data_IF_056698658256
#
_entry.id   IF_056698658256
#
_cell.length_a   1.000
_cell.length_b   1.000
_cell.length_c   1.000
_cell.angle_alpha   90.00
_cell.angle_beta   90.00
_cell.angle_gamma   90.00
#
_symmetry.space_group_name_H-M   'P 1'
#
loop_
_entity.id
_entity.type
_entity.pdbx_description
1 polymer ?
#
# COMPACT_ATOMS: atom_id res chain seq x y z
N UNK A 1 10.52 -10.49 6.08
CA UNK A 1 10.13 -9.29 5.20
C UNK A 1 8.82 -9.33 5.64
N UNK A 2 8.44 -7.93 6.20
CA UNK A 2 7.39 -7.44 6.15
C UNK A 2 6.57 -6.88 5.17
N UNK A 3 5.25 -7.49 3.95
CA UNK A 3 4.68 -6.70 2.87
C UNK A 3 3.44 -5.83 3.26
N UNK A 4 3.40 -4.98 3.10
CA UNK A 4 2.08 -3.97 2.91
C UNK A 4 1.63 -4.04 1.65
N UNK A 5 0.10 -3.28 1.25
CA UNK A 5 -0.21 -3.00 -0.31
C UNK A 5 -1.14 -1.99 0.69
N UNK A 6 -1.28 -0.87 -0.18
CA UNK A 6 -1.62 0.48 0.12
C UNK A 6 -2.86 0.80 -1.04
N UNK A 7 -3.84 0.29 -0.60
CA UNK A 7 -4.99 0.77 -1.97
C UNK A 7 -5.32 2.12 -1.41
N UNK A 8 -5.01 2.98 -2.28
CA UNK A 8 -4.90 4.42 -2.25
C UNK A 8 -3.60 5.51 -1.62
N UNK A 9 -3.03 6.27 -2.04
CA UNK A 9 -2.29 7.00 -1.05
C UNK A 9 -2.24 8.36 -2.04
N UNK A 10 -3.15 8.65 -0.83
CA UNK A 10 -3.44 10.58 -0.17
C UNK A 10 -2.56 10.56 0.86
N UNK A 11 -3.15 11.65 1.70
CA UNK A 11 -2.16 12.24 2.70
C UNK A 11 -2.52 11.51 4.01
N UNK A 12 -3.84 10.17 4.09
CA UNK A 12 -3.58 9.42 5.48
C UNK A 12 -3.15 8.15 4.57
N UNK A 13 -2.76 7.55 3.95
CA UNK A 13 -2.35 6.85 3.19
C UNK A 13 -0.68 7.17 3.16
N UNK A 14 -1.22 8.12 2.77
CA UNK A 14 1.16 8.28 3.44
C UNK A 14 1.57 8.62 4.36
N UNK A 15 0.66 9.30 5.69
CA UNK A 15 1.07 9.11 6.22
C UNK A 15 1.13 7.66 7.12
N UNK A 16 0.36 6.85 6.65
CA UNK A 16 0.64 5.43 7.25
C UNK A 16 1.88 4.89 6.97
N UNK A 17 1.80 5.19 5.98
CA UNK A 17 3.30 4.28 5.27
C UNK A 17 3.78 4.59 6.09
N UNK A 18 4.66 5.99 6.32
CA UNK A 18 5.40 6.70 6.95
C UNK A 18 5.51 6.28 8.37
N UNK A 19 4.51 5.69 9.20
CA UNK A 19 4.39 5.39 10.15
C UNK A 19 4.93 4.33 10.31
N UNK A 20 4.55 3.30 9.80
CA UNK A 20 4.84 1.55 9.00
C UNK A 20 6.07 1.78 8.62
N UNK A 21 7.05 2.18 8.05
CA UNK A 21 8.25 2.68 7.68
C UNK A 21 9.22 3.33 9.07
N UNK A 22 8.83 3.86 9.64
CA UNK A 22 9.68 4.23 10.92
C UNK A 22 8.93 3.07 11.93
N UNK A 23 7.74 2.41 12.13
CA UNK A 23 8.22 1.28 12.97
C UNK A 23 8.88 -0.02 12.69
N UNK A 24 8.98 -0.33 11.25
CA UNK A 24 9.72 -0.83 10.50
C UNK A 24 11.65 -1.01 11.23
N UNK A 25 11.69 0.12 11.00
CA UNK A 25 13.12 0.58 11.04
C UNK A 25 13.38 0.41 12.85
N UNK A 26 12.74 1.03 13.65
CA UNK A 26 13.18 0.74 15.09
C UNK A 26 13.08 -0.47 15.91
N UNK A 27 12.74 -1.59 14.66
CA UNK A 27 11.88 -2.76 15.29
C UNK A 27 13.42 -3.49 14.33
N UNK A 28 14.24 -2.82 13.71
CA UNK A 28 15.17 -3.87 12.63
C UNK A 28 14.60 -4.62 11.66
N UNK A 29 13.13 -4.73 11.19
CA UNK A 29 12.24 -5.32 10.47
C UNK A 29 12.11 -4.80 8.59
N UNK A 30 12.77 -5.53 7.74
CA UNK A 30 12.72 -5.02 6.24
C UNK A 30 11.41 -5.29 5.97
N UNK A 31 11.42 -4.24 5.20
CA UNK A 31 9.44 -3.92 5.39
C UNK A 31 9.79 -3.69 3.40
N UNK A 32 8.48 -4.54 2.38
CA UNK A 32 8.20 -4.04 1.18
C UNK A 32 6.94 -3.61 1.06
N UNK A 33 6.65 -2.37 1.08
CA UNK A 33 5.53 -1.75 1.11
C UNK A 33 5.22 -1.22 -0.97
N UNK A 34 3.71 -1.40 -1.42
CA UNK A 34 3.20 -1.57 -2.59
C UNK A 34 1.98 -0.81 -2.49
N UNK A 35 1.93 -0.08 -3.44
CA UNK A 35 0.47 0.67 -3.48
C UNK A 35 -0.39 0.27 -4.85
N UNK A 36 -1.06 0.26 -4.30
CA UNK A 36 -2.63 0.14 -6.20
C UNK A 36 -3.20 1.75 -6.00
N UNK A 37 -2.99 2.12 -7.26
CA UNK A 37 -3.79 3.40 -7.18
C UNK A 37 -4.17 3.75 -8.44
N UNK A 38 -5.30 4.71 -8.59
CA UNK A 38 -6.33 4.90 -9.48
C UNK A 38 -5.69 5.63 -10.41
N UNK A 39 -4.70 6.63 -10.83
CA UNK A 39 -3.94 7.04 -11.92
C UNK A 39 -2.79 7.25 -11.27
N UNK A 40 -1.50 6.53 -11.76
CA UNK A 40 -0.08 7.06 -11.55
C UNK A 40 0.42 7.86 -11.84
N UNK A 41 -0.13 8.81 -13.05
CA UNK A 41 0.26 10.09 -13.20
C UNK A 41 0.55 10.88 -12.17
N UNK A 42 -0.51 10.82 -11.12
CA UNK A 42 -1.05 11.60 -10.43
C UNK A 42 0.01 11.82 -9.50
N UNK A 43 1.02 12.81 -9.09
CA UNK A 43 1.68 13.10 -7.94
C UNK A 43 1.54 12.30 -6.73
N UNK A 44 2.36 11.62 -6.02
CA UNK A 44 2.42 11.28 -4.62
C UNK A 44 3.03 12.32 -3.72
N UNK A 45 2.57 12.03 -2.44
CA UNK A 45 2.68 13.27 -1.26
C UNK A 45 4.04 12.87 -1.06
N UNK A 46 4.91 14.29 -0.49
CA UNK A 46 6.17 14.48 -0.77
C UNK A 46 7.11 13.50 0.42
N UNK A 47 7.99 12.50 -0.05
CA UNK A 47 8.38 11.44 0.76
C UNK A 47 8.11 10.25 0.57
N UNK A 48 6.89 10.15 -0.14
CA UNK A 48 6.09 8.35 -0.31
C UNK A 48 6.59 7.86 -1.54
N UNK A 49 7.02 8.35 -2.66
CA UNK A 49 7.63 7.32 -3.76
C UNK A 49 9.05 6.78 -2.99
N UNK A 50 9.74 7.23 -2.52
CA UNK A 50 11.14 6.32 -1.76
C UNK A 50 10.88 5.56 -0.68
N UNK A 51 9.82 5.65 -0.01
CA UNK A 51 9.08 4.29 0.97
C UNK A 51 8.74 3.43 -0.22
N UNK A 52 7.69 2.93 -1.27
CA UNK A 52 7.45 2.18 -1.78
C UNK A 52 8.49 1.42 -2.40
N UNK A 53 8.11 0.15 -3.03
CA UNK A 53 8.91 -0.56 -3.78
C UNK A 53 8.24 -0.95 -5.27
N UNK A 54 6.72 -0.97 -5.45
CA UNK A 54 6.08 -0.69 -6.50
C UNK A 54 4.99 -0.07 -6.29
N UNK A 55 4.18 0.34 -7.65
CA UNK A 55 3.49 0.80 -7.85
C UNK A 55 2.55 0.70 -8.91
N UNK A 56 1.21 0.25 -8.90
CA UNK A 56 0.56 -0.56 -9.81
C UNK A 56 -1.00 0.13 -10.01
N UNK A 57 -2.02 -0.18 -11.22
CA UNK A 57 -3.37 0.05 -10.58
C UNK A 57 -4.05 -1.05 -11.11
N UNK A 58 -3.30 -2.35 -10.85
CA UNK A 58 -4.14 -3.45 -11.00
C UNK A 58 -3.70 -4.50 -10.28
N UNK A 59 -4.64 -5.32 -9.58
CA UNK A 59 -3.83 -6.24 -8.68
C UNK A 59 -2.98 -7.66 -9.63
N UNK A 60 -3.69 -7.87 -11.02
CA UNK A 60 -3.17 -8.50 -12.07
C UNK A 60 -1.18 -8.38 -12.66
N UNK A 61 -0.87 -6.72 -12.14
CA UNK A 61 0.33 -6.35 -12.43
C UNK A 61 1.26 -7.20 -12.10
N UNK A 62 2.14 -7.60 -12.69
CA UNK A 62 3.18 -8.25 -12.57
C UNK A 62 3.94 -7.76 -11.52
N UNK A 63 4.15 -6.71 -10.77
CA UNK A 63 5.01 -6.15 -9.65
C UNK A 63 3.68 -6.46 -8.41
N UNK A 64 2.82 -6.49 -8.54
CA UNK A 64 2.02 -7.41 -7.29
C UNK A 64 2.69 -8.55 -6.43
N UNK A 65 2.47 -8.56 -5.55
CA UNK A 65 2.32 -9.97 -4.82
C UNK A 65 1.42 -10.38 -4.86
N UNK A 66 1.57 -11.91 -5.02
CA UNK A 66 0.32 -12.64 -4.62
C UNK A 66 -0.52 -12.40 -3.25
N UNK A 67 0.50 -12.52 -2.56
CA UNK A 67 -0.17 -12.54 -0.84
C UNK A 67 0.55 -11.17 -0.14
N UNK A 68 -0.23 -10.69 0.58
CA UNK A 68 0.33 -9.31 1.69
C UNK A 68 0.10 -9.66 2.79
N UNK A 69 1.02 -9.35 4.00
CA UNK A 69 0.93 -9.36 5.38
C UNK A 69 -0.18 -8.49 5.79
N UNK A 70 -0.40 -7.45 5.38
CA UNK A 70 -0.49 -6.50 5.22
C UNK A 70 -1.61 -5.67 4.71
N UNK A 71 -2.92 -5.19 4.45
CA UNK A 71 -3.70 -4.32 3.60
C UNK A 71 -4.19 -2.91 4.29
N UNK A 72 -4.10 -1.93 3.68
CA UNK A 72 -3.99 -0.52 4.11
C UNK A 72 -5.65 -0.05 3.20
N UNK A 73 -6.23 0.28 3.44
CA UNK A 73 -7.56 0.85 2.33
C UNK A 73 -7.72 2.06 3.26
N UNK A 74 -6.76 3.03 2.21
CA UNK A 74 -7.16 4.93 2.48
C UNK A 74 -7.61 5.26 1.52
N UNK A 75 -8.40 4.60 0.62
CA UNK A 75 -9.15 5.40 -1.04
C UNK A 75 -10.53 6.11 0.07
N UNK A 76 -10.88 6.94 -0.84
CA UNK A 76 -12.40 7.21 -0.39
C UNK A 76 -12.99 6.08 0.23
N UNK A 77 -14.00 6.68 1.45
CA UNK A 77 -15.17 5.51 1.98
C UNK A 77 -16.07 4.50 1.13
N UNK A 78 -16.45 5.81 -0.23
CA UNK A 78 -17.17 5.23 -0.75
C UNK A 78 -16.38 3.58 -1.62
N UNK A 79 -15.24 3.60 -1.79
CA UNK A 79 -14.56 2.65 -2.93
C UNK A 79 -14.30 1.63 -1.36
N UNK A 80 -14.16 1.68 -0.42
CA UNK A 80 -13.87 0.95 0.86
C UNK A 80 -14.71 -0.96 0.65
N UNK A 81 -15.69 -1.43 0.10
CA UNK A 81 -16.23 -2.25 0.13
C UNK A 81 -16.06 -2.82 -1.22
N UNK A 82 -15.69 -2.25 -2.29
CA UNK A 82 -15.15 -2.97 -3.31
C UNK A 82 -13.14 -3.04 -3.23
N UNK A 83 -12.41 -2.44 -2.53
CA UNK A 83 -11.80 -2.67 -1.88
C UNK A 83 -10.93 -3.75 -1.41
N UNK A 84 -11.81 -3.88 -0.27
CA UNK A 84 -12.17 -4.84 0.39
C UNK A 84 -12.67 -6.22 -0.29
N UNK A 85 -13.37 -6.69 -1.70
CA UNK A 85 -13.84 -7.46 -2.21
C UNK A 85 -12.48 -7.84 -3.06
N UNK A 86 -11.67 -6.98 -4.00
CA UNK A 86 -10.51 -6.81 -4.63
C UNK A 86 -9.13 -7.34 -4.11
N UNK A 87 -9.26 -7.39 -2.57
CA UNK A 87 -8.11 -7.80 -1.82
C UNK A 87 -8.05 -9.45 -1.14
N UNK A 88 -9.64 -9.46 -1.01
CA UNK A 88 -10.12 -10.85 -0.31
C UNK A 88 -8.94 -11.78 -0.17
N UNK A 89 -8.38 -12.64 0.26
CA UNK A 89 -7.39 -13.92 -0.19
C UNK A 89 -6.15 -13.43 -0.08
N UNK A 90 -5.90 -11.87 -0.30
CA UNK A 90 -4.74 -11.49 -0.86
C UNK A 90 -3.44 -10.78 0.71
N UNK A 91 -4.71 -10.65 1.51
CA UNK A 91 -3.53 -10.48 2.79
C UNK A 91 -4.30 -10.51 3.84
N UNK A 92 -3.53 -11.52 5.16
CA UNK A 92 -3.74 -11.49 6.59
C UNK A 92 -4.67 -10.44 7.49
N UNK A 93 -4.47 -8.85 7.05
CA UNK A 93 -4.81 -7.79 8.08
C UNK A 93 -4.75 -6.92 7.17
#
# INVERSE_FOLDING_TARGET
MLTALFIGLGSIGTRHLKNLTAICAQRGLALRADALRSDLARPLRPGAAELLHSQFTTLQDSAALPHYDLAFITNPTSLHAQALEEIRGLADA
#
